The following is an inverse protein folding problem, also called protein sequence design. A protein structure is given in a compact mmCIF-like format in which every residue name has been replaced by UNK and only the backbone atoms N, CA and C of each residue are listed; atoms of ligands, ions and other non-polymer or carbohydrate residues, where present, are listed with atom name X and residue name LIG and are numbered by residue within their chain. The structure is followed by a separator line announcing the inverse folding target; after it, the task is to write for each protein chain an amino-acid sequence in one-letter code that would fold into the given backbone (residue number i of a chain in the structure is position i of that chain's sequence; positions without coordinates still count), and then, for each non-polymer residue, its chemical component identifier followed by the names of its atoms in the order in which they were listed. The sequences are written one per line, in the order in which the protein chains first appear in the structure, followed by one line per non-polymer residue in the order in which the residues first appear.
data_IF_825405222484
#
_entry.id   IF_825405222484
#
_cell.length_a   1.000
_cell.length_b   1.000
_cell.length_c   1.000
_cell.angle_alpha   90.00
_cell.angle_beta   90.00
_cell.angle_gamma   90.00
#
_symmetry.space_group_name_H-M   'P 1'
#
loop_
_entity.id
_entity.type
_entity.pdbx_description
1 polymer ?
#
# COMPACT_ATOMS: atom_id res chain seq x y z
N UNK A 1 -3.37 34.66 19.86
CA UNK A 1 -2.71 33.35 18.87
C UNK A 1 -4.19 33.06 18.43
N UNK A 2 -4.04 32.44 17.54
CA UNK A 2 -5.12 31.89 16.56
C UNK A 2 -5.00 30.91 15.44
N UNK A 3 -5.17 29.76 15.54
CA UNK A 3 -4.89 28.93 14.25
C UNK A 3 -3.68 28.26 14.11
N UNK A 4 -2.68 27.46 14.41
CA UNK A 4 -1.51 26.56 13.72
C UNK A 4 -2.21 25.43 13.87
N UNK A 5 -3.53 25.00 13.48
CA UNK A 5 -3.51 23.36 13.48
C UNK A 5 -4.89 23.61 11.38
N UNK A 6 -5.01 24.55 11.32
CA UNK A 6 -6.05 24.06 10.19
C UNK A 6 -5.36 24.32 9.23
N UNK A 7 -4.45 25.18 9.11
CA UNK A 7 -3.78 25.19 7.78
C UNK A 7 -2.61 23.88 7.36
N UNK A 8 -2.11 23.38 8.58
CA UNK A 8 -1.81 22.11 8.03
C UNK A 8 -2.52 21.10 8.17
N UNK A 9 -4.09 20.75 8.24
CA UNK A 9 -5.13 20.01 8.46
C UNK A 9 -5.36 20.00 6.78
N UNK A 10 -5.58 21.58 5.96
CA UNK A 10 -6.16 21.67 4.82
C UNK A 10 -4.74 21.61 4.04
N UNK A 11 -3.68 21.65 4.75
CA UNK A 11 -2.63 21.23 3.85
C UNK A 11 -2.70 19.65 3.50
N UNK A 12 -2.72 18.98 4.47
CA UNK A 12 -2.62 17.71 4.46
C UNK A 12 -3.59 17.25 3.57
N UNK A 13 -5.61 17.44 3.70
CA UNK A 13 -6.40 17.16 2.83
C UNK A 13 -5.81 17.39 1.70
N UNK A 14 -5.20 18.40 1.04
CA UNK A 14 -4.95 19.09 -0.38
C UNK A 14 -3.87 17.53 -0.63
N UNK A 15 -2.88 17.67 0.03
CA UNK A 15 -1.78 16.38 -0.62
C UNK A 15 -2.26 15.39 -0.31
N UNK A 16 -3.70 14.64 0.28
CA UNK A 16 -4.45 13.40 -0.08
C UNK A 16 -4.57 12.84 1.07
N UNK A 17 -4.82 13.31 2.20
CA UNK A 17 -4.85 12.44 3.79
C UNK A 17 -6.32 12.82 3.66
N UNK A 18 -7.11 12.10 4.26
CA UNK A 18 -8.67 11.73 4.09
C UNK A 18 -9.26 10.57 5.51
N UNK A 19 -10.38 10.54 4.98
CA UNK A 19 -11.14 9.37 5.49
C UNK A 19 -10.35 8.04 4.80
N UNK A 20 -11.07 7.09 5.60
CA UNK A 20 -10.70 5.63 4.93
C UNK A 20 -11.41 5.58 3.53
N UNK A 21 -12.08 5.99 3.24
CA UNK A 21 -12.75 5.95 1.71
C UNK A 21 -12.66 7.03 0.57
N UNK A 22 -11.58 8.18 1.06
CA UNK A 22 -11.14 9.41 0.58
C UNK A 22 -9.75 9.46 0.33
N UNK A 23 -9.02 9.07 1.18
CA UNK A 23 -7.63 9.20 0.78
C UNK A 23 -7.44 9.41 -0.75
N UNK A 24 -6.12 9.72 -0.94
CA UNK A 24 -5.49 10.39 -2.31
C UNK A 24 -3.58 10.13 -2.26
N UNK A 25 -3.20 8.92 -3.12
CA UNK A 25 -1.83 9.66 -3.61
C UNK A 25 -1.67 10.80 -4.42
N UNK A 26 -1.38 11.63 -3.86
CA UNK A 26 -0.86 13.28 -4.36
C UNK A 26 -0.30 13.19 -5.63
N UNK A 27 -0.13 14.01 -6.78
CA UNK A 27 0.02 13.83 -7.85
C UNK A 27 2.13 13.90 -7.74
N UNK A 28 2.29 14.90 -6.96
CA UNK A 28 4.03 14.95 -6.32
C UNK A 28 4.31 13.68 -6.05
N UNK A 29 4.13 12.55 -5.61
CA UNK A 29 4.38 11.25 -5.30
C UNK A 29 4.24 10.31 -6.45
N UNK A 30 3.36 10.39 -7.06
CA UNK A 30 2.86 9.80 -8.64
C UNK A 30 3.83 10.28 -9.74
N UNK A 31 3.95 11.19 -9.40
CA UNK A 31 5.44 11.22 -10.28
C UNK A 31 6.71 11.45 -9.94
N UNK A 32 7.02 11.30 -8.59
CA UNK A 32 8.07 11.11 -7.84
C UNK A 32 9.41 10.21 -8.84
N UNK A 33 10.53 10.29 -8.06
CA UNK A 33 11.50 9.55 -8.60
C UNK A 33 10.99 7.80 -7.85
N UNK A 34 11.69 6.87 -8.40
CA UNK A 34 11.49 5.86 -7.83
C UNK A 34 11.87 5.22 -6.47
N UNK A 35 12.66 5.90 -6.01
CA UNK A 35 13.34 6.33 -4.15
C UNK A 35 11.84 6.59 -3.73
N UNK A 36 11.04 7.53 -3.80
CA UNK A 36 10.49 8.62 -3.34
C UNK A 36 8.47 7.33 -3.64
N UNK A 37 8.74 6.67 -4.43
CA UNK A 37 7.92 5.91 -4.69
C UNK A 37 7.81 4.50 -3.53
N UNK A 38 9.13 3.67 -3.66
CA UNK A 38 9.56 2.67 -3.18
C UNK A 38 9.15 3.15 -1.59
N UNK A 39 9.38 4.38 -0.96
CA UNK A 39 9.44 5.11 0.66
C UNK A 39 8.02 4.73 0.77
N UNK A 40 7.32 5.77 0.83
CA UNK A 40 5.93 5.80 0.34
C UNK A 40 4.68 4.71 0.36
N UNK A 41 5.59 3.86 -0.50
CA UNK A 41 4.61 2.15 -0.44
C UNK A 41 5.69 1.50 0.77
N UNK A 42 6.11 1.53 1.01
CA UNK A 42 6.95 1.01 1.88
C UNK A 42 6.15 1.14 3.22
N UNK A 43 6.27 2.68 3.82
CA UNK A 43 5.61 3.49 4.85
C UNK A 43 3.69 2.62 5.01
N UNK A 44 3.46 2.65 3.63
CA UNK A 44 1.94 2.19 3.80
C UNK A 44 1.62 0.68 3.86
N UNK A 45 2.38 -0.43 3.37
CA UNK A 45 2.77 -1.72 3.57
C UNK A 45 3.02 -2.12 4.94
N UNK A 46 3.77 -1.39 5.72
CA UNK A 46 4.15 -1.52 6.77
C UNK A 46 3.05 -1.12 8.05
N UNK A 47 2.07 -0.55 7.57
CA UNK A 47 0.40 0.15 8.04
C UNK A 47 -0.12 -1.42 8.07
N UNK A 48 -0.55 -1.35 6.60
CA UNK A 48 -1.64 -1.75 6.03
C UNK A 48 -1.39 -3.22 5.64
N UNK A 49 -0.51 -3.89 5.18
CA UNK A 49 -0.08 -4.76 4.62
C UNK A 49 -0.44 -6.16 5.66
N UNK A 50 -0.46 -7.08 5.45
CA UNK A 50 -0.34 -8.63 5.93
C UNK A 50 0.29 -9.42 5.21
N UNK A 51 1.57 -10.72 5.25
CA UNK A 51 1.88 -11.55 4.65
C UNK A 51 1.41 -12.76 5.09
N UNK A 52 1.13 -13.42 3.93
CA UNK A 52 0.28 -14.72 4.07
C UNK A 52 1.05 -15.83 3.61
N UNK A 53 1.84 -16.34 4.71
CA UNK A 53 3.04 -17.81 4.09
C UNK A 53 2.15 -18.90 3.66
N UNK A 54 0.87 -19.48 4.17
CA UNK A 54 -0.02 -20.06 3.69
C UNK A 54 -0.50 -19.85 2.15
N UNK A 55 -1.11 -18.68 2.60
CA UNK A 55 -1.54 -18.83 0.78
C UNK A 55 -0.53 -17.60 -0.03
N UNK A 56 0.50 -17.89 -0.05
CA UNK A 56 1.59 -17.02 -0.44
C UNK A 56 1.58 -15.95 -1.39
N UNK A 57 1.54 -14.75 -0.33
CA UNK A 57 0.77 -13.81 -1.08
C UNK A 57 0.92 -12.31 0.04
N UNK A 58 1.41 -11.31 -0.52
CA UNK A 58 1.26 -10.04 0.49
C UNK A 58 -0.44 -9.45 0.07
N UNK A 59 -0.90 -8.87 1.01
CA UNK A 59 -2.39 -8.44 0.56
C UNK A 59 -2.82 -7.68 1.66
N UNK A 60 -2.88 -6.38 1.06
CA UNK A 60 -3.73 -5.13 1.41
C UNK A 60 -5.38 -5.24 1.32
N UNK A 61 -6.16 -4.51 2.74
CA UNK A 61 -7.62 -4.81 2.69
C UNK A 61 -7.97 -3.64 3.10
N UNK A 62 -8.38 -3.31 2.26
CA UNK A 62 -8.75 -1.64 1.83
C UNK A 62 -9.91 -1.42 1.53
N UNK A 63 -10.69 -0.36 2.23
CA UNK A 63 -11.88 0.03 1.85
C UNK A 63 -12.31 0.98 0.70
N UNK A 64 -11.34 1.62 0.37
CA UNK A 64 -10.90 3.16 -1.04
C UNK A 64 -10.36 2.37 -2.42
N UNK A 65 -11.01 1.95 -2.64
CA UNK A 65 -10.95 1.01 -4.42
C UNK A 65 -9.73 2.20 -5.43
N UNK A 66 -10.34 3.71 -5.04
CA UNK A 66 -9.30 4.21 -5.81
C UNK A 66 -7.96 4.41 -5.54
N UNK A 67 -7.97 4.46 -4.32
CA UNK A 67 -6.28 4.61 -3.81
C UNK A 67 -6.06 3.54 -3.74
N UNK A 68 -6.74 1.97 -4.02
CA UNK A 68 -5.74 0.40 -3.73
C UNK A 68 -5.44 0.68 -5.81
N UNK A 69 -6.34 1.41 -6.70
CA UNK A 69 -5.41 2.01 -7.81
C UNK A 69 -4.48 2.47 -8.11
N UNK A 70 -4.36 3.55 -6.97
CA UNK A 70 -3.24 4.33 -7.26
C UNK A 70 -2.03 3.42 -6.76
N UNK A 71 -1.90 2.69 -5.59
CA UNK A 71 -1.25 1.89 -5.38
C UNK A 71 -0.46 0.94 -6.25
N UNK A 72 -1.68 -0.05 -6.87
CA UNK A 72 -1.49 -0.54 -8.18
C UNK A 72 -0.06 -0.34 -9.05
N UNK A 73 -0.85 1.18 -9.62
CA UNK A 73 0.36 1.48 -10.22
C UNK A 73 1.36 2.05 -9.90
N UNK A 74 1.45 2.34 -8.27
CA UNK A 74 2.95 2.77 -7.77
C UNK A 74 3.90 1.86 -8.23
N UNK A 75 3.25 0.09 -7.77
CA UNK A 75 3.80 -1.48 -7.71
C UNK A 75 4.00 -1.43 -9.54
N UNK A 76 3.34 -1.01 -10.36
CA UNK A 76 3.44 -1.62 -11.65
C UNK A 76 4.39 -0.73 -12.21
N UNK A 77 4.74 0.60 -11.73
CA UNK A 77 6.30 1.43 -12.50
C UNK A 77 7.43 0.96 -11.73
N UNK A 78 7.08 -0.50 -10.66
CA UNK A 78 8.38 -0.45 -10.00
C UNK A 78 8.46 -2.46 -10.56
N UNK A 79 7.86 -2.05 -11.86
CA UNK A 79 7.61 -3.49 -12.34
C UNK A 79 7.36 -5.07 -10.86
N UNK A 80 6.04 -4.27 -10.23
CA UNK A 80 5.34 -5.59 -9.21
C UNK A 80 4.14 -5.85 -9.87
N UNK A 81 3.87 -6.70 -10.00
CA UNK A 81 2.29 -7.27 -10.60
C UNK A 81 1.14 -7.30 -9.54
N UNK A 82 0.46 -6.87 -9.36
CA UNK A 82 -0.70 -7.32 -8.11
C UNK A 82 -2.06 -7.37 -8.85
N UNK A 83 -3.36 -7.74 -7.97
CA UNK A 83 -4.11 -8.05 -8.36
C UNK A 83 -5.07 -7.66 -7.86
N UNK A 84 -5.98 -6.59 -7.93
CA UNK A 84 -7.40 -6.07 -6.84
C UNK A 84 -8.10 -7.11 -7.32
N UNK A 85 -8.83 -7.77 -5.57
CA UNK A 85 -10.06 -8.39 -6.15
C UNK A 85 -11.38 -7.63 -4.85
N UNK A 86 -12.52 -8.21 -5.13
CA UNK A 86 -13.43 -7.90 -4.42
C UNK A 86 -14.60 -7.20 -5.26
N UNK A 87 -15.67 -6.35 -4.46
CA UNK A 87 -15.97 -5.92 -3.37
C UNK A 87 -16.35 -6.87 -2.77
N UNK A 88 -15.88 -7.29 -1.24
CA UNK A 88 -15.98 -7.89 -0.62
C UNK A 88 -17.19 -7.39 0.94
N UNK A 89 -17.95 -8.10 1.26
CA UNK A 89 -18.54 -7.21 1.67
C UNK A 89 -18.66 -7.90 3.22
N UNK A 90 -18.64 -6.89 3.90
CA UNK A 90 -18.67 -7.19 5.81
C UNK A 90 -19.72 -6.12 6.22
N UNK A 91 -20.97 -6.65 7.01
CA UNK A 91 -22.10 -5.82 7.51
C UNK A 91 -22.27 -4.56 6.37
N UNK A 92 -22.02 -3.33 6.77
CA UNK A 92 -22.60 -2.76 5.59
C UNK A 92 -21.49 -1.96 4.86
N UNK A 93 -20.38 -2.67 5.00
CA UNK A 93 -18.98 -2.45 4.38
C UNK A 93 -18.49 -3.28 3.68
N UNK A 94 -17.85 -2.33 2.52
CA UNK A 94 -17.26 -3.27 0.81
C UNK A 94 -15.79 -2.99 1.17
N UNK A 95 -14.93 -3.78 0.98
CA UNK A 95 -13.79 -4.02 0.78
C UNK A 95 -13.09 -4.59 -0.09
N UNK A 96 -11.66 -4.41 -0.61
CA UNK A 96 -10.82 -5.16 -1.65
C UNK A 96 -10.03 -5.09 -1.22
N UNK A 97 -9.42 -6.47 -1.68
CA UNK A 97 -7.74 -6.94 -1.42
C UNK A 97 -6.90 -6.60 -2.90
N UNK A 98 -5.76 -5.69 -2.35
CA UNK A 98 -4.82 -5.97 -3.55
C UNK A 98 -4.04 -6.82 -3.20
N UNK A 99 -3.36 -7.81 -4.13
CA UNK A 99 -2.59 -9.14 -3.79
C UNK A 99 -1.43 -8.98 -4.44
N UNK A 100 -0.36 -9.46 -3.89
CA UNK A 100 1.26 -9.63 -4.64
C UNK A 100 1.18 -11.30 -4.31
N UNK A 101 1.60 -11.86 -5.63
CA UNK A 101 2.14 -13.09 -5.59
C UNK A 101 3.11 -13.48 -6.44
N UNK A 102 3.71 -14.64 -6.39
CA UNK A 102 4.50 -15.06 -7.41
C UNK A 102 5.73 -14.51 -7.18
N UNK A 103 6.53 -14.48 -8.61
CA UNK A 103 8.06 -13.76 -8.48
C UNK A 103 7.73 -12.17 -8.14
N UNK A 104 6.32 -11.47 -8.26
CA UNK A 104 6.58 -9.98 -7.92
C UNK A 104 6.47 -9.85 -6.39
N UNK A 105 6.54 -11.00 -5.19
CA UNK A 105 6.68 -11.08 -3.95
C UNK A 105 8.52 -10.92 -4.15
N UNK A 106 9.24 -12.00 -4.44
CA UNK A 106 10.53 -11.64 -4.72
C UNK A 106 11.14 -10.30 -5.36
N UNK A 107 10.15 -9.37 -6.34
CA UNK A 107 10.51 -8.26 -6.64
C UNK A 107 10.33 -7.24 -5.35
N UNK A 108 9.22 -7.46 -4.78
CA UNK A 108 8.84 -6.62 -3.13
C UNK A 108 10.14 -6.73 -2.75
N UNK A 109 10.60 -8.11 -2.75
CA UNK A 109 11.40 -7.73 -1.35
C UNK A 109 12.54 -7.36 -1.57
N UNK A 110 13.11 -7.50 -2.88
CA UNK A 110 14.25 -6.94 -3.53
C UNK A 110 14.40 -5.43 -3.21
N UNK A 111 13.03 -4.46 -3.61
CA UNK A 111 12.93 -3.72 -4.22
C UNK A 111 11.91 -2.48 -2.71
N UNK A 112 11.49 -2.93 -2.26
CA UNK A 112 10.34 -2.02 -1.16
C UNK A 112 10.94 -2.84 0.06
N UNK A 113 10.37 -4.09 0.27
CA UNK A 113 10.25 -4.50 1.39
C UNK A 113 9.68 -4.11 2.94
N UNK A 114 9.58 -3.94 4.36
CA UNK A 114 9.13 -3.73 4.94
C UNK A 114 10.00 -3.38 6.21
N UNK A 115 9.95 -2.03 6.86
CA UNK A 115 10.56 -1.80 7.99
C UNK A 115 10.18 -2.37 9.13
N UNK A 116 8.88 -2.74 9.50
CA UNK A 116 8.41 -3.81 10.68
C UNK A 116 9.42 -5.22 10.63
N UNK A 117 10.19 -4.99 11.74
CA UNK A 117 11.03 -6.37 11.67
C UNK A 117 10.44 -7.95 11.69
N UNK A 118 9.08 -7.84 11.71
CA UNK A 118 7.90 -9.42 11.58
C UNK A 118 8.06 -9.12 10.88
N UNK A 119 7.34 -8.41 9.82
CA UNK A 119 6.75 -8.55 8.75
C UNK A 119 7.83 -8.73 7.79
N UNK A 120 9.11 -8.38 7.83
CA UNK A 120 10.18 -8.59 7.01
C UNK A 120 10.44 -9.62 7.04
N UNK A 121 10.57 -10.03 8.41
CA UNK A 121 10.66 -11.86 8.58
C UNK A 121 10.18 -12.67 7.81
N UNK A 122 8.65 -12.53 8.06
CA UNK A 122 7.78 -13.04 7.24
C UNK A 122 7.86 -13.30 5.82
N UNK A 123 8.27 -12.11 5.22
CA UNK A 123 8.36 -11.69 3.70
C UNK A 123 9.40 -12.45 3.35
N UNK A 124 10.58 -12.73 4.36
CA UNK A 124 11.99 -13.09 4.09
C UNK A 124 11.81 -15.07 4.32
N UNK A 125 11.14 -15.03 5.20
CA UNK A 125 10.49 -16.72 4.96
C UNK A 125 9.52 -16.86 3.70
N UNK A 126 8.51 -16.24 3.80
CA UNK A 126 7.70 -16.21 2.40
C UNK A 126 8.83 -16.56 1.11
N UNK A 127 9.64 -15.41 0.55
CA UNK A 127 10.19 -15.37 -0.60
C UNK A 127 11.34 -17.02 -0.71
N UNK A 128 11.41 -17.62 0.61
CA UNK A 128 12.33 -19.08 0.40
C UNK A 128 11.03 -19.76 0.32
N UNK A 129 9.73 -19.85 -0.05
CA UNK A 129 8.54 -20.44 -0.30
C UNK A 129 7.98 -20.48 -1.39
N UNK A 130 8.17 -19.83 -2.10
CA UNK A 130 7.73 -19.74 -3.93
C UNK A 130 8.66 -19.56 -4.44
#
# INVERSE_FOLDING_TARGET
MGVRGKWFYDLFKSVGAGGSKEWFIHKQISSASKNIKIEWLKAFFDDEAHVSKTKKRIVLNIVNKKGLIQIQKLLDDLNIESRIHGPYKYKQYKSYHLKIYGNSIRRYFSRIGFNEPNKQKDLSELVTLI
#
